data_IF_452770591804
#
_entry.id   IF_452770591804
#
_cell.length_a   1.000
_cell.length_b   1.000
_cell.length_c   1.000
_cell.angle_alpha   90.00
_cell.angle_beta   90.00
_cell.angle_gamma   90.00
#
_symmetry.space_group_name_H-M   'P 1'
#
loop_
_entity.id
_entity.type
_entity.pdbx_description
1 polymer ?
#
# COMPACT_ATOMS: atom_id res chain seq x y z
N UNK A 1 20.22 30.28 0.56
CA UNK A 1 20.58 29.00 -0.39
C UNK A 1 20.52 27.36 -0.01
N UNK A 2 20.85 27.06 0.65
CA UNK A 2 21.15 25.53 0.92
C UNK A 2 19.76 24.76 1.33
N UNK A 3 18.68 25.41 2.27
CA UNK A 3 17.12 25.05 2.16
C UNK A 3 16.58 24.75 1.10
N UNK A 4 16.87 25.71 0.30
CA UNK A 4 16.16 25.89 -1.39
C UNK A 4 16.41 24.01 -2.05
N UNK A 5 17.55 24.29 -1.89
CA UNK A 5 17.91 23.11 -2.67
C UNK A 5 17.84 22.04 -2.51
N UNK A 6 17.92 21.48 -1.06
CA UNK A 6 17.14 20.26 -0.13
C UNK A 6 15.69 20.13 -0.59
N UNK A 7 14.81 21.28 -0.62
CA UNK A 7 13.41 21.25 -0.93
C UNK A 7 13.09 20.87 -2.66
N UNK A 8 13.89 21.69 -2.94
CA UNK A 8 13.45 21.36 -4.46
C UNK A 8 14.22 19.34 -4.55
N UNK A 9 15.14 19.10 -4.00
CA UNK A 9 16.00 17.59 -4.57
C UNK A 9 14.62 16.73 -3.56
N UNK A 10 14.09 17.37 -2.51
CA UNK A 10 13.20 16.68 -1.94
C UNK A 10 11.27 15.92 -2.67
N UNK A 11 11.27 17.47 -3.09
CA UNK A 11 9.66 17.70 -4.26
C UNK A 11 10.16 16.75 -5.58
N UNK A 12 11.54 16.42 -6.00
CA UNK A 12 11.50 15.79 -7.34
C UNK A 12 11.34 14.62 -7.13
N UNK A 13 12.15 14.16 -5.70
CA UNK A 13 12.26 12.81 -5.51
C UNK A 13 10.64 12.42 -5.19
N UNK A 14 10.19 13.05 -4.34
CA UNK A 14 8.91 13.17 -3.81
C UNK A 14 7.89 12.34 -5.66
N UNK A 15 8.03 13.33 -6.66
CA UNK A 15 7.21 13.75 -7.81
C UNK A 15 7.59 12.44 -8.74
N UNK A 16 9.41 11.73 -8.47
CA UNK A 16 10.08 11.03 -9.37
C UNK A 16 8.85 9.38 -8.25
N UNK A 17 8.50 9.03 -7.33
CA UNK A 17 8.10 8.33 -6.80
C UNK A 17 6.74 8.14 -6.85
N UNK A 18 5.91 9.21 -6.97
CA UNK A 18 4.74 9.40 -7.34
C UNK A 18 4.43 8.51 -9.03
N UNK A 19 5.35 8.60 -10.08
CA UNK A 19 5.57 9.34 -11.24
C UNK A 19 5.51 7.56 -11.78
N UNK A 20 6.09 6.44 -10.64
CA UNK A 20 6.05 4.85 -10.71
C UNK A 20 4.56 4.18 -10.81
N UNK A 21 3.63 5.30 -10.07
CA UNK A 21 2.24 4.59 -10.22
C UNK A 21 1.56 5.33 -10.69
N UNK A 22 2.42 6.09 -11.97
CA UNK A 22 1.63 7.31 -12.82
C UNK A 22 0.10 8.51 -12.13
N UNK A 23 1.07 8.79 -10.98
CA UNK A 23 0.17 9.39 -9.76
C UNK A 23 0.53 11.15 -9.60
N UNK A 24 0.35 11.76 -10.58
CA UNK A 24 0.28 13.26 -10.02
C UNK A 24 -0.31 13.65 -9.05
N UNK A 25 0.29 14.69 -8.10
CA UNK A 25 -0.04 14.41 -6.97
C UNK A 25 -0.64 16.23 -6.72
N UNK A 26 -1.41 16.50 -5.48
CA UNK A 26 -2.12 17.70 -5.20
C UNK A 26 -1.01 18.44 -4.36
N UNK A 27 -0.66 19.68 -4.05
CA UNK A 27 0.39 20.39 -2.94
C UNK A 27 0.05 19.09 -1.64
N UNK A 28 -1.21 19.32 -0.93
CA UNK A 28 -1.40 18.49 0.18
C UNK A 28 -0.90 16.92 0.24
N UNK A 29 -1.24 16.46 -1.23
CA UNK A 29 -0.26 15.01 -1.40
C UNK A 29 1.01 14.82 -1.33
N UNK A 30 1.56 16.03 -2.07
CA UNK A 30 3.26 16.91 -2.25
C UNK A 30 3.73 16.81 -0.87
N UNK A 31 2.51 17.76 0.24
CA UNK A 31 3.43 18.25 1.25
C UNK A 31 3.49 16.92 2.12
N UNK A 32 2.37 15.93 2.08
CA UNK A 32 2.70 15.00 3.09
C UNK A 32 3.34 13.65 3.15
N UNK A 33 3.34 13.63 1.68
CA UNK A 33 4.45 12.28 0.92
C UNK A 33 5.99 12.74 0.74
N UNK A 34 5.97 13.81 1.47
CA UNK A 34 7.58 14.32 0.67
C UNK A 34 8.66 13.29 1.17
N UNK A 35 9.54 12.81 0.35
CA UNK A 35 10.54 12.21 0.62
C UNK A 35 11.89 13.03 0.90
N UNK A 36 12.57 12.85 2.42
CA UNK A 36 12.83 13.60 2.87
C UNK A 36 13.83 13.42 3.85
N UNK A 37 15.25 13.54 4.76
CA UNK A 37 15.66 13.26 5.88
C UNK A 37 14.97 13.84 7.26
N UNK A 38 14.33 14.95 7.15
CA UNK A 38 13.83 15.68 8.17
C UNK A 38 12.49 16.60 8.09
N UNK A 39 11.68 16.88 8.85
CA UNK A 39 10.63 17.70 8.71
C UNK A 39 10.55 18.86 7.85
N UNK A 40 9.79 19.59 6.98
CA UNK A 40 9.77 20.39 5.98
C UNK A 40 8.70 21.39 6.30
N UNK A 41 8.62 22.20 6.82
CA UNK A 41 7.36 23.51 6.86
C UNK A 41 6.54 23.57 5.44
N UNK A 42 5.31 23.79 4.83
CA UNK A 42 4.81 24.24 3.64
C UNK A 42 5.15 25.42 3.29
N UNK A 43 5.38 26.51 4.26
CA UNK A 43 5.76 27.66 3.72
C UNK A 43 7.00 27.71 2.59
N UNK A 44 7.66 27.60 2.31
CA UNK A 44 8.72 27.08 1.32
C UNK A 44 8.02 26.90 -0.04
N UNK A 45 7.41 25.82 0.30
CA UNK A 45 6.63 24.87 -0.85
C UNK A 45 6.47 25.80 -2.14
N UNK A 46 5.77 26.60 -2.45
CA UNK A 46 5.02 27.28 -3.33
C UNK A 46 5.89 27.82 -4.36
N UNK A 47 6.78 29.05 -3.75
CA UNK A 47 8.06 29.62 -4.25
C UNK A 47 8.98 28.16 -4.95
N UNK A 48 8.98 27.42 -4.66
CA UNK A 48 9.77 26.03 -4.71
C UNK A 48 9.45 25.31 -5.72
N UNK A 49 8.11 25.49 -5.95
CA UNK A 49 7.48 24.68 -7.00
C UNK A 49 7.49 25.40 -8.51
N UNK A 50 6.87 26.96 -8.04
CA UNK A 50 6.81 27.98 -9.32
C UNK A 50 8.83 28.01 -10.01
N UNK A 51 9.76 27.78 -9.44
CA UNK A 51 11.15 27.89 -9.76
C UNK A 51 11.00 26.52 -10.88
N UNK A 52 10.61 25.33 -10.13
CA UNK A 52 11.01 23.93 -11.00
C UNK A 52 9.98 24.27 -12.05
N UNK A 53 8.71 24.40 -12.03
CA UNK A 53 8.19 24.64 -12.90
C UNK A 53 8.71 25.70 -13.96
N UNK A 54 9.24 26.95 -13.96
CA UNK A 54 9.84 27.46 -15.07
C UNK A 54 11.56 27.21 -15.45
N UNK A 55 11.72 26.30 -14.52
CA UNK A 55 12.93 24.95 -14.93
C UNK A 55 12.19 24.16 -15.86
N UNK A 56 11.57 23.73 -16.43
CA UNK A 56 10.87 23.17 -16.83
C UNK A 56 10.98 21.72 -16.35
N UNK A 57 11.29 21.40 -15.41
CA UNK A 57 11.65 20.15 -14.80
C UNK A 57 9.77 19.91 -14.25
N UNK A 58 9.05 20.29 -13.86
CA UNK A 58 7.48 20.02 -13.10
C UNK A 58 6.63 20.55 -14.33
N UNK A 59 5.47 20.03 -14.45
CA UNK A 59 4.23 20.95 -14.78
C UNK A 59 3.47 20.49 -13.78
N UNK A 60 2.42 21.60 -13.95
CA UNK A 60 0.92 21.49 -13.19
C UNK A 60 0.20 21.91 -14.26
N UNK A 61 -1.35 21.20 -14.00
CA UNK A 61 -2.62 21.37 -14.32
C UNK A 61 -3.47 21.26 -13.68
N UNK A 62 -4.51 21.73 -13.05
CA UNK A 62 -5.82 21.97 -12.40
C UNK A 62 -5.43 21.40 -11.00
N UNK A 63 -3.72 21.98 -10.39
CA UNK A 63 -3.49 22.05 -9.28
C UNK A 63 -2.98 20.92 -8.74
N UNK A 64 -2.32 19.71 -9.88
CA UNK A 64 -1.91 18.57 -10.02
C UNK A 64 -0.46 18.28 -10.52
N UNK A 65 0.56 17.97 -9.65
CA UNK A 65 1.93 18.22 -9.95
C UNK A 65 2.33 17.00 -10.65
N UNK A 66 3.18 17.38 -11.79
CA UNK A 66 3.62 16.00 -12.01
C UNK A 66 4.99 16.16 -13.01
N UNK A 67 5.50 15.12 -13.44
CA UNK A 67 7.30 15.50 -13.95
C UNK A 67 7.30 16.31 -15.77
N UNK A 68 7.71 16.66 -16.11
CA UNK A 68 7.75 16.88 -17.47
C UNK A 68 7.69 16.10 -18.24
N UNK A 69 6.59 16.20 -19.15
CA UNK A 69 6.23 15.44 -20.18
C UNK A 69 5.21 14.46 -19.79
N UNK A 70 4.42 14.89 -18.97
CA UNK A 70 3.72 13.55 -18.39
C UNK A 70 2.16 14.49 -17.75
N UNK A 71 1.56 15.33 -18.62
CA UNK A 71 0.27 16.01 -18.61
C UNK A 71 -0.89 15.10 -18.45
N UNK A 72 -0.57 14.14 -19.53
CA UNK A 72 -1.82 13.18 -19.40
C UNK A 72 -1.55 12.31 -18.53
N UNK A 73 -1.23 12.33 -17.35
CA UNK A 73 -1.66 11.95 -16.63
C UNK A 73 -2.93 12.68 -15.76
N UNK A 74 -3.25 13.75 -15.98
CA UNK A 74 -4.08 14.91 -15.13
C UNK A 74 -5.42 14.03 -15.57
N UNK A 75 -5.76 13.83 -16.76
CA UNK A 75 -6.67 13.14 -17.45
C UNK A 75 -7.16 11.80 -16.59
N UNK A 76 -5.78 10.96 -16.74
CA UNK A 76 -5.68 9.42 -16.36
C UNK A 76 -6.09 9.31 -14.65
N UNK A 77 -5.31 10.35 -14.32
CA UNK A 77 -5.67 10.76 -12.48
C UNK A 77 -7.45 10.92 -12.28
N UNK A 78 -8.34 11.96 -12.94
CA UNK A 78 -9.46 11.88 -12.81
C UNK A 78 -10.16 10.75 -13.62
N UNK A 79 -10.12 10.26 -14.42
CA UNK A 79 -10.68 8.58 -14.65
C UNK A 79 -10.58 8.12 -14.05
N UNK A 80 -9.27 7.71 -13.13
CA UNK A 80 -8.89 6.49 -12.11
C UNK A 80 -9.76 6.62 -10.70
N UNK A 81 -10.09 8.24 -10.38
CA UNK A 81 -11.05 8.72 -9.19
C UNK A 81 -12.15 8.35 -9.72
N UNK A 82 -13.03 8.35 -10.74
CA UNK A 82 -14.05 7.77 -10.48
C UNK A 82 -14.27 6.51 -10.77
N UNK A 83 -13.59 5.92 -11.10
CA UNK A 83 -13.51 4.04 -11.18
C UNK A 83 -13.03 3.66 -9.80
N UNK A 84 -12.50 4.26 -9.05
CA UNK A 84 -12.12 4.29 -7.66
C UNK A 84 -13.27 4.52 -6.52
N UNK A 85 -14.11 5.79 -6.79
CA UNK A 85 -15.57 5.62 -5.94
C UNK A 85 -16.29 4.52 -6.25
N UNK A 86 -16.89 3.82 -7.43
CA UNK A 86 -17.49 2.91 -7.64
C UNK A 86 -16.39 1.57 -6.67
N UNK A 87 -15.52 1.31 -6.63
CA UNK A 87 -15.11 0.40 -6.14
C UNK A 87 -14.69 0.64 -4.47
N UNK A 88 -14.94 1.90 -3.83
CA UNK A 88 -14.90 2.39 -2.45
C UNK A 88 -16.06 2.04 -2.11
N UNK A 89 -17.36 2.15 -3.00
CA UNK A 89 -18.69 1.85 -2.83
C UNK A 89 -18.73 0.52 -1.80
N UNK A 90 -18.17 -0.80 -3.05
CA UNK A 90 -18.39 -1.80 -2.60
C UNK A 90 -17.49 -2.12 -1.02
N UNK A 91 -16.24 -1.62 -1.57
CA UNK A 91 -15.34 -1.84 0.22
C UNK A 91 -16.14 -1.12 1.52
N UNK A 92 -16.85 -0.52 1.11
CA UNK A 92 -17.65 0.05 2.57
C UNK A 92 -18.80 -0.82 2.90
N UNK A 93 -19.20 -1.01 1.91
CA UNK A 93 -20.15 -2.28 2.04
C UNK A 93 -20.30 -3.39 2.89
N UNK A 94 -19.06 -3.84 1.90
CA UNK A 94 -18.05 -5.46 2.68
C UNK A 94 -17.22 -4.72 4.39
N UNK A 95 -16.68 -3.93 4.09
CA UNK A 95 -16.46 -2.93 5.47
C UNK A 95 -17.65 -3.06 6.68
N UNK A 96 -18.79 -2.50 6.72
CA UNK A 96 -20.01 -2.29 7.41
C UNK A 96 -20.25 -4.08 7.38
N UNK A 97 -20.08 -4.97 6.90
CA UNK A 97 -20.17 -6.57 6.93
C UNK A 97 -19.66 -7.20 8.53
N UNK A 98 -18.22 -6.83 7.64
CA UNK A 98 -16.71 -6.93 8.34
C UNK A 98 -17.35 -6.53 10.04
N UNK A 99 -17.97 -4.72 9.80
CA UNK A 99 -17.41 -4.30 11.02
C UNK A 99 -18.75 -5.53 12.36
N UNK A 100 -19.41 -6.24 12.02
CA UNK A 100 -20.35 -6.95 12.76
C UNK A 100 -19.52 -7.92 13.61
N UNK A 101 -18.24 -8.49 13.03
CA UNK A 101 -17.42 -9.06 13.71
C UNK A 101 -16.94 -8.83 14.81
N UNK A 102 -16.86 -9.26 15.76
CA UNK A 102 -16.38 -8.39 17.30
C UNK A 102 -15.16 -8.33 17.31
N UNK A 103 -14.38 -9.05 17.22
CA UNK A 103 -12.78 -9.56 16.98
C UNK A 103 -12.09 -8.84 15.55
N UNK A 104 -12.67 -8.07 14.95
CA UNK A 104 -12.12 -7.40 13.85
C UNK A 104 -12.22 -6.28 15.05
N UNK A 105 -10.96 -5.40 14.78
CA UNK A 105 -10.68 -4.22 15.61
C UNK A 105 -10.41 -3.00 14.30
N UNK A 106 -9.38 -3.19 13.22
CA UNK A 106 -10.23 -2.50 11.86
C UNK A 106 -10.10 -3.18 10.42
N UNK A 107 -10.58 -2.48 9.52
CA UNK A 107 -10.67 -2.71 7.97
C UNK A 107 -10.20 -1.53 7.82
N UNK A 108 -9.35 -1.62 6.44
CA UNK A 108 -8.81 -0.49 5.78
C UNK A 108 -8.53 -1.18 4.53
N UNK A 109 -8.73 -0.14 3.21
CA UNK A 109 -8.19 -0.47 2.01
C UNK A 109 -6.84 0.38 1.73
N UNK A 110 -6.18 -1.08 0.76
CA UNK A 110 -4.89 -0.92 0.77
C UNK A 110 -4.40 -1.21 -0.71
N UNK A 111 -3.09 -0.19 -1.25
CA UNK A 111 -2.74 -0.64 -2.91
C UNK A 111 -3.61 0.60 -3.32
N UNK A 112 -3.72 0.52 -4.69
CA UNK A 112 -3.84 1.30 -5.83
C UNK A 112 -5.39 2.14 -5.30
N UNK A 113 -6.34 1.31 -4.99
CA UNK A 113 -7.67 2.12 -4.23
C UNK A 113 -7.62 2.89 -2.82
N UNK A 114 -7.14 2.65 -2.00
CA UNK A 114 -6.69 3.25 -0.87
C UNK A 114 -5.76 5.10 -1.23
N UNK A 115 -5.65 5.14 -2.56
CA UNK A 115 -4.99 6.48 -3.03
C UNK A 115 -5.94 6.50 -4.07
N UNK A 116 -7.57 5.87 -4.37
CA UNK A 116 -7.68 6.66 -5.34
C UNK A 116 -7.54 6.92 -6.91
N UNK A 117 -6.43 5.84 -7.01
CA UNK A 117 -5.55 5.19 -8.46
C UNK A 117 -5.96 4.21 -9.08
N UNK A 118 -6.94 3.75 -8.68
CA UNK A 118 -7.65 2.47 -9.42
C UNK A 118 -8.22 2.01 -10.95
N UNK A 119 -7.75 1.29 -11.31
CA UNK A 119 -8.12 1.01 -12.60
C UNK A 119 -9.01 -0.01 -12.35
N UNK A 120 -10.18 -0.67 -13.88
CA UNK A 120 -11.67 -0.84 -14.05
C UNK A 120 -10.77 -2.40 -14.04
N UNK A 121 -9.89 -2.96 -13.87
CA UNK A 121 -9.37 -4.81 -14.10
C UNK A 121 -9.19 -4.67 -12.35
N UNK A 122 -8.65 -3.62 -11.38
CA UNK A 122 -8.35 -4.24 -10.02
C UNK A 122 -9.37 -4.22 -9.49
N UNK A 123 -8.40 -5.35 -7.92
CA UNK A 123 -8.88 -5.43 -7.09
C UNK A 123 -9.23 -4.39 -6.10
N UNK A 124 -10.07 -4.94 -5.10
CA UNK A 124 -10.81 -4.54 -3.53
C UNK A 124 -9.46 -5.20 -2.70
N UNK A 125 -8.24 -4.26 -2.86
CA UNK A 125 -7.61 -4.90 -1.73
C UNK A 125 -7.75 -4.51 -0.09
N UNK A 126 -8.24 -5.41 0.38
CA UNK A 126 -8.44 -5.27 2.10
C UNK A 126 -7.15 -5.71 3.16
N UNK A 127 -6.87 -4.60 4.27
CA UNK A 127 -6.47 -5.00 5.36
C UNK A 127 -7.27 -5.35 6.44
N UNK A 128 -7.17 -6.35 7.40
CA UNK A 128 -7.93 -6.48 8.31
C UNK A 128 -6.72 -6.54 9.59
N UNK A 129 -7.32 -6.21 10.81
CA UNK A 129 -6.59 -5.88 12.09
C UNK A 129 -7.47 -6.35 13.06
N UNK A 130 -7.00 -7.69 13.66
CA UNK A 130 -7.91 -8.20 14.67
C UNK A 130 -7.56 -8.48 15.91
N UNK A 131 -8.28 -8.09 16.95
CA UNK A 131 -8.16 -8.22 18.37
C UNK A 131 -6.61 -9.11 18.51
N UNK A 132 -6.07 -9.64 19.86
CA UNK A 132 -5.02 -10.15 20.39
C UNK A 132 -5.38 -11.14 20.28
N UNK A 133 -4.21 -12.30 19.84
CA UNK A 133 -4.82 -13.73 19.57
C UNK A 133 -6.36 -14.23 18.78
N UNK A 134 -6.41 -13.55 17.82
CA UNK A 134 -7.80 -13.65 17.30
C UNK A 134 -7.60 -13.88 15.76
N UNK A 135 -6.61 -13.97 15.01
CA UNK A 135 -6.46 -13.68 13.32
C UNK A 135 -7.36 -14.68 12.72
N UNK A 136 -7.21 -16.29 13.04
CA UNK A 136 -6.79 -16.99 12.23
C UNK A 136 -8.82 -17.33 12.66
N UNK A 137 -9.51 -17.55 13.54
CA UNK A 137 -10.88 -17.90 13.69
C UNK A 137 -11.31 -16.48 12.98
N UNK A 138 -10.54 -15.69 13.49
CA UNK A 138 -11.64 -14.54 12.92
C UNK A 138 -11.60 -14.23 11.31
N UNK A 139 -10.45 -14.51 10.69
CA UNK A 139 -9.97 -14.80 8.82
C UNK A 139 -10.64 -15.71 8.86
N UNK A 140 -11.33 -16.87 9.00
CA UNK A 140 -12.17 -18.20 8.71
C UNK A 140 -13.45 -17.53 8.54
N UNK A 141 -14.05 -16.83 9.73
CA UNK A 141 -15.45 -16.77 9.53
C UNK A 141 -15.46 -15.01 8.61
N UNK A 142 -14.59 -13.90 8.33
CA UNK A 142 -14.22 -12.75 7.42
C UNK A 142 -14.32 -14.01 5.77
N UNK A 143 -13.49 -15.16 5.33
CA UNK A 143 -13.61 -15.62 4.72
C UNK A 143 -15.06 -16.05 4.32
N UNK A 144 -16.03 -16.86 4.73
CA UNK A 144 -17.07 -17.21 4.53
C UNK A 144 -18.36 -15.97 4.21
N UNK A 145 -17.85 -15.04 5.23
CA UNK A 145 -18.88 -13.99 5.39
C UNK A 145 -18.90 -13.30 3.72
N UNK A 146 -17.66 -12.96 3.30
CA UNK A 146 -17.00 -12.17 2.46
C UNK A 146 -17.38 -13.18 1.03
N UNK A 147 -17.62 -14.36 1.15
CA UNK A 147 -18.01 -15.33 0.07
C UNK A 147 -19.22 -15.79 -0.13
N UNK A 148 -20.00 -14.99 0.91
CA UNK A 148 -21.72 -14.55 0.70
C UNK A 148 -22.02 -13.44 0.03
N UNK A 149 -21.42 -12.40 0.03
CA UNK A 149 -21.89 -10.93 0.16
C UNK A 149 -21.19 -10.36 -0.69
N UNK A 150 -19.88 -11.03 -1.57
CA UNK A 150 -19.26 -10.53 -2.45
C UNK A 150 -18.81 -11.39 -3.09
N UNK A 151 -18.27 -10.71 -4.64
CA UNK A 151 -17.21 -11.57 -5.41
C UNK A 151 -16.03 -11.10 -4.90
N UNK A 152 -15.64 -12.60 -4.28
CA UNK A 152 -13.60 -12.80 -3.74
C UNK A 152 -13.36 -13.26 -5.09
N UNK A 153 -11.61 -12.16 -5.04
CA UNK A 153 -10.74 -13.35 -5.69
C UNK A 153 -10.19 -14.96 -4.90
N UNK A 154 -10.08 -15.82 -5.66
CA UNK A 154 -9.41 -16.95 -5.04
C UNK A 154 -7.88 -17.00 -5.99
N UNK A 155 -6.98 -17.62 -5.11
CA UNK A 155 -5.96 -17.55 -5.34
C UNK A 155 -5.76 -17.97 -6.39
N UNK A 156 -5.20 -17.99 -8.19
CA UNK A 156 -4.93 -18.93 -9.20
C UNK A 156 -3.69 -19.77 -9.06
N UNK A 157 -4.04 -20.98 -8.61
CA UNK A 157 -2.46 -21.59 -9.32
C UNK A 157 -2.17 -21.82 -10.36
N UNK A 158 -0.74 -20.86 -10.02
CA UNK A 158 0.03 -20.55 -10.80
C UNK A 158 0.65 -21.88 -11.60
N UNK A 159 0.07 -21.79 -12.60
CA UNK A 159 0.78 -23.37 -13.46
C UNK A 159 1.90 -22.01 -14.04
N UNK A 160 3.28 -22.34 -13.53
CA UNK A 160 4.10 -22.27 -14.27
C UNK A 160 4.51 -22.95 -15.08
N UNK A 161 5.26 -21.59 -16.15
CA UNK A 161 5.73 -22.66 -17.94
C UNK A 161 4.45 -23.31 -18.59
N UNK A 162 3.85 -22.43 -19.75
CA UNK A 162 3.74 -22.88 -20.99
C UNK A 162 3.20 -21.61 -21.76
N UNK A 163 3.56 -20.51 -22.27
CA UNK A 163 3.21 -19.75 -23.08
C UNK A 163 4.74 -18.70 -23.61
N UNK A 164 5.54 -18.68 -22.88
CA UNK A 164 7.01 -18.36 -23.83
C UNK A 164 7.78 -19.11 -24.93
N UNK A 165 6.81 -19.44 -25.59
CA UNK A 165 6.87 -20.32 -26.99
C UNK A 165 6.50 -19.90 -28.30
N UNK A 166 7.30 -18.88 -29.06
CA UNK A 166 7.04 -18.98 -30.50
C UNK A 166 6.01 -17.59 -30.50
N UNK A 167 6.16 -16.55 -30.82
CA UNK A 167 6.28 -16.28 -32.23
C UNK A 167 7.41 -15.13 -32.33
N UNK A 168 8.19 -15.47 -33.35
CA UNK A 168 9.01 -14.55 -34.62
C UNK A 168 7.80 -13.51 -35.60
N UNK A 169 7.95 -12.19 -35.00
CA UNK A 169 8.36 -11.30 -36.22
C UNK A 169 8.67 -10.04 -35.80
N UNK A 170 9.37 -9.57 -36.71
CA UNK A 170 10.10 -8.11 -36.44
C UNK A 170 8.57 -7.33 -36.35
N UNK A 171 8.65 -6.48 -35.96
CA UNK A 171 7.78 -4.93 -35.98
C UNK A 171 8.73 -3.36 -35.30
N UNK A 172 8.79 -3.05 -36.90
CA UNK A 172 9.73 -1.98 -36.49
C UNK A 172 8.86 -0.82 -35.52
N UNK A 173 9.74 0.34 -34.73
CA UNK A 173 8.90 1.49 -34.04
C UNK A 173 9.64 1.08 -32.34
N UNK A 174 10.44 1.66 -32.26
CA UNK A 174 10.60 1.84 -30.38
C UNK A 174 9.75 2.75 -29.62
N UNK A 175 8.63 2.13 -29.12
CA UNK A 175 8.27 2.75 -27.79
C UNK A 175 9.19 3.06 -26.73
N UNK A 176 9.38 4.27 -26.13
CA UNK A 176 9.73 4.81 -25.14
C UNK A 176 10.02 3.83 -23.70
N UNK A 177 10.87 4.53 -22.70
CA UNK A 177 11.01 3.05 -21.62
C UNK A 177 10.17 3.53 -20.76
N UNK A 178 8.74 3.81 -21.08
CA UNK A 178 7.92 3.82 -19.71
C UNK A 178 7.15 2.28 -19.38
N UNK A 179 7.08 1.54 -20.32
CA UNK A 179 6.28 0.81 -20.70
C UNK A 179 6.62 -0.99 -19.91
N UNK A 180 7.49 -1.07 -19.37
CA UNK A 180 8.50 -2.71 -19.17
C UNK A 180 7.23 -2.65 -17.25
N UNK A 181 6.44 -1.70 -16.84
CA UNK A 181 5.72 -2.26 -15.43
C UNK A 181 4.40 -2.69 -16.17
N UNK A 182 3.69 -1.64 -17.80
CA UNK A 182 2.59 -2.38 -18.59
C UNK A 182 2.96 -3.86 -18.93
N UNK A 183 3.82 -4.66 -18.98
CA UNK A 183 4.07 -5.84 -19.96
C UNK A 183 4.41 -6.83 -18.56
N UNK A 184 3.53 -6.16 -17.30
CA UNK A 184 3.68 -7.47 -15.91
C UNK A 184 2.35 -7.52 -15.87
N UNK A 185 1.24 -7.31 -16.10
CA UNK A 185 -0.09 -7.04 -16.17
C UNK A 185 -0.48 -8.31 -16.88
N UNK A 186 0.11 -9.33 -16.51
CA UNK A 186 -0.60 -10.86 -16.91
C UNK A 186 -1.78 -10.59 -17.63
N UNK A 187 -2.72 -10.78 -18.85
CA UNK A 187 -3.73 -11.01 -19.45
C UNK A 187 -4.47 -12.17 -18.83
N UNK A 188 -5.03 -11.68 -17.49
CA UNK A 188 -6.39 -11.97 -17.04
C UNK A 188 -7.68 -11.83 -17.55
N UNK A 189 -8.13 -13.13 -18.30
CA UNK A 189 -9.50 -12.98 -19.22
C UNK A 189 -10.32 -11.70 -18.84
N UNK A 190 -10.06 -10.78 -19.83
CA UNK A 190 -10.83 -9.12 -19.72
C UNK A 190 -11.98 -9.17 -19.20
N UNK A 191 -12.36 -9.18 -18.06
CA UNK A 191 -13.69 -8.93 -17.27
C UNK A 191 -13.89 -9.62 -15.88
N UNK A 192 -13.01 -10.46 -15.57
CA UNK A 192 -13.60 -12.18 -14.67
C UNK A 192 -13.54 -11.27 -13.15
N UNK A 193 -12.29 -10.66 -13.00
CA UNK A 193 -12.43 -10.63 -11.67
C UNK A 193 -12.17 -8.74 -11.42
N UNK A 194 -13.19 -7.93 -12.25
CA UNK A 194 -13.42 -6.71 -12.15
C UNK A 194 -13.95 -6.49 -10.82
N UNK A 195 -13.27 -5.63 -9.86
CA UNK A 195 -13.68 -5.35 -8.65
C UNK A 195 -14.19 -6.98 -7.56
N UNK A 196 -13.09 -7.37 -7.74
CA UNK A 196 -12.85 -8.41 -6.38
C UNK A 196 -12.66 -7.98 -5.18
N UNK A 197 -13.21 -8.61 -4.20
CA UNK A 197 -12.47 -8.71 -2.78
C UNK A 197 -11.12 -9.64 -2.84
N UNK A 198 -10.37 -8.87 -2.77
CA UNK A 198 -9.15 -9.25 -1.73
C UNK A 198 -8.66 -9.26 -0.69
N UNK A 199 -8.50 -10.21 -0.05
CA UNK A 199 -7.82 -10.03 1.39
C UNK A 199 -6.27 -10.43 1.61
N UNK A 200 -5.78 -9.07 0.86
CA UNK A 200 -4.39 -9.10 0.83
C UNK A 200 -3.53 -8.95 2.21
N UNK A 201 -4.11 -8.45 3.53
CA UNK A 201 -3.31 -8.35 4.83
C UNK A 201 -4.20 -8.91 5.93
N UNK A 202 -4.01 -9.57 6.93
CA UNK A 202 -4.48 -9.65 8.29
C UNK A 202 -3.16 -9.83 9.47
N UNK A 203 -3.11 -8.78 10.07
CA UNK A 203 -2.83 -8.51 11.52
C UNK A 203 -3.82 -8.70 12.40
N UNK A 204 -3.03 -9.54 13.78
CA UNK A 204 -3.67 -8.74 15.04
C UNK A 204 -2.81 -7.68 15.61
N UNK A 205 -3.45 -7.19 16.60
CA UNK A 205 -3.06 -6.34 17.63
C UNK A 205 -1.69 -6.60 18.11
N UNK A 206 -0.87 -8.14 18.24
CA UNK A 206 0.44 -8.33 18.34
C UNK A 206 1.46 -7.59 17.69
N UNK A 207 0.70 -7.81 16.70
CA UNK A 207 1.57 -7.09 15.08
C UNK A 207 1.39 -6.74 14.43
N UNK A 208 1.34 -5.51 14.72
CA UNK A 208 0.90 -3.90 13.92
C UNK A 208 2.13 -3.36 13.13
N UNK A 209 3.21 -3.81 14.16
CA UNK A 209 4.42 -3.23 13.48
C UNK A 209 5.37 -3.86 12.42
N UNK A 210 5.45 -3.02 11.07
CA UNK A 210 6.07 -3.77 10.12
C UNK A 210 7.73 -4.32 10.55
N UNK A 211 8.31 -5.62 10.28
CA UNK A 211 9.28 -6.08 10.86
C UNK A 211 10.21 -5.54 9.78
N UNK A 212 11.42 -5.18 10.31
CA UNK A 212 12.45 -4.49 9.95
C UNK A 212 12.77 -4.99 8.44
N UNK A 213 13.07 -6.13 8.16
CA UNK A 213 13.76 -6.76 6.76
C UNK A 213 12.44 -6.03 5.60
N UNK A 214 11.67 -5.57 6.53
CA UNK A 214 10.37 -5.15 5.25
C UNK A 214 10.26 -3.41 5.47
N UNK A 215 11.15 -2.76 6.38
CA UNK A 215 11.13 -1.49 6.13
C UNK A 215 12.24 -1.05 4.92
N UNK A 216 11.21 -0.19 4.23
CA UNK A 216 11.77 0.90 3.35
C UNK A 216 11.19 2.34 2.40
N UNK A 217 11.61 2.84 2.24
CA UNK A 217 10.37 3.50 1.24
C UNK A 217 8.98 3.43 0.95
N UNK A 218 9.34 2.23 0.21
CA UNK A 218 7.69 1.54 -0.28
C UNK A 218 6.79 1.15 0.46
N UNK A 219 7.32 0.47 1.86
CA UNK A 219 6.54 0.26 2.80
C UNK A 219 6.28 1.27 3.51
N UNK A 220 6.79 2.73 3.60
CA UNK A 220 6.58 3.19 4.56
C UNK A 220 5.21 4.20 3.31
N UNK A 221 5.53 4.16 2.60
CA UNK A 221 3.89 4.62 1.43
C UNK A 221 3.01 3.49 1.63
N UNK A 222 3.25 2.33 1.71
CA UNK A 222 2.03 1.22 2.43
C UNK A 222 1.18 1.49 3.59
N UNK A 223 2.01 1.57 4.54
CA UNK A 223 1.71 1.90 5.75
C UNK A 223 0.80 3.01 5.77
N UNK A 224 1.46 4.03 5.21
CA UNK A 224 0.75 6.15 5.41
C UNK A 224 -0.46 5.51 4.37
N UNK A 225 -0.32 4.81 3.39
CA UNK A 225 -1.27 5.22 2.49
C UNK A 225 -2.53 4.18 2.70
N UNK A 226 -2.93 3.35 3.81
CA UNK A 226 -3.61 2.48 4.08
C UNK A 226 -4.75 3.56 4.88
N UNK A 227 -6.14 3.32 3.81
CA UNK A 227 -6.99 4.02 3.97
C UNK A 227 -7.96 3.09 5.29
N UNK A 228 -8.29 3.66 6.17
CA UNK A 228 -9.27 2.86 7.29
C UNK A 228 -10.37 3.36 6.30
N UNK A 229 -11.43 1.94 6.51
CA UNK A 229 -13.10 2.05 6.16
C UNK A 229 -13.04 2.20 7.21
N UNK A 230 -13.09 1.77 8.48
CA UNK A 230 -13.75 1.97 9.84
C UNK A 230 -12.54 1.27 10.88
N UNK A 231 -12.04 1.80 12.23
CA UNK A 231 -11.48 1.08 12.82
C UNK A 231 -12.00 1.64 14.51
N UNK A 232 -11.68 0.49 15.37
CA UNK A 232 -12.54 0.63 16.74
C UNK A 232 -11.01 1.03 17.88
N UNK A 233 -11.32 1.24 18.78
CA UNK A 233 -9.91 1.04 20.02
C UNK A 233 -8.83 1.80 19.70
N UNK A 234 -8.78 3.03 18.89
CA UNK A 234 -8.05 3.44 18.51
C UNK A 234 -6.79 2.47 17.68
N UNK A 235 -7.32 1.25 17.01
CA UNK A 235 -6.66 0.89 16.20
C UNK A 235 -5.74 1.29 15.22
N UNK A 236 -5.80 2.13 14.14
CA UNK A 236 -5.72 3.04 13.23
C UNK A 236 -4.45 3.75 13.71
N UNK A 237 -4.53 4.38 14.72
CA UNK A 237 -3.64 5.43 15.28
C UNK A 237 -2.44 4.64 16.09
N UNK A 238 -2.96 3.24 16.69
CA UNK A 238 -2.22 2.58 17.35
C UNK A 238 -1.06 1.98 15.80
N UNK A 239 -1.89 1.65 14.88
CA UNK A 239 -1.18 1.21 13.57
C UNK A 239 0.02 2.20 13.10
N UNK A 240 -0.25 3.23 13.15
CA UNK A 240 0.47 4.58 12.93
C UNK A 240 1.94 4.49 13.96
N UNK A 241 1.69 4.38 15.23
CA UNK A 241 2.43 4.99 16.31
C UNK A 241 3.22 3.56 16.18
N UNK A 242 2.86 2.80 16.45
CA UNK A 242 4.25 1.15 16.06
C UNK A 242 4.60 1.21 14.42
N UNK A 243 4.48 2.24 13.73
CA UNK A 243 5.13 2.24 12.38
C UNK A 243 5.67 4.04 12.59
N UNK A 244 6.34 4.40 13.25
CA UNK A 244 6.85 5.56 13.71
C UNK A 244 8.36 6.11 12.45
N UNK A 245 8.87 4.43 12.13
CA UNK A 245 9.93 4.24 11.78
C UNK A 245 9.49 4.90 9.84
N UNK A 246 8.35 5.45 9.47
CA UNK A 246 7.92 5.58 8.41
C UNK A 246 8.56 7.08 8.65
N UNK A 247 8.26 8.10 9.66
CA UNK A 247 8.89 9.56 9.75
C UNK A 247 10.25 9.42 9.03
N UNK A 248 11.37 8.49 8.89
CA UNK A 248 12.99 8.58 8.42
C UNK A 248 12.86 8.88 6.93
N UNK A 249 11.89 8.39 6.69
CA UNK A 249 11.47 8.36 5.16
C UNK A 249 10.79 9.82 4.63
N UNK A 250 9.33 9.40 5.40
CA UNK A 250 7.96 10.71 4.92
C UNK A 250 7.76 11.83 6.24
N UNK A 251 8.77 12.54 6.57
CA UNK A 251 9.11 13.04 7.70
C UNK A 251 7.56 14.56 7.92
N UNK A 252 6.98 14.33 6.87
CA UNK A 252 5.83 14.92 7.13
C UNK A 252 4.71 14.26 7.18
N UNK A 253 4.59 13.09 7.32
CA UNK A 253 3.65 12.48 7.73
C UNK A 253 2.86 12.45 9.31
N UNK A 254 1.51 12.65 9.43
CA UNK A 254 0.58 13.34 10.70
C UNK A 254 0.65 11.80 11.79
N UNK A 255 1.69 11.54 12.53
CA UNK A 255 1.46 10.32 13.59
C UNK A 255 0.18 11.17 14.44
N UNK A 256 -0.60 10.14 14.50
CA UNK A 256 -1.30 10.66 15.93
C UNK A 256 -0.69 10.42 17.37
N UNK A 257 -0.88 11.26 17.83
CA UNK A 257 0.04 11.66 19.27
C UNK A 257 -0.94 10.75 20.16
N UNK A 258 -0.34 10.26 21.57
CA UNK A 258 -1.00 9.52 22.43
C UNK A 258 -1.40 10.32 23.40
N UNK A 259 -2.57 10.76 24.10
CA UNK A 259 -3.44 11.33 24.71
C UNK A 259 -2.67 10.87 26.30
N UNK A 260 -1.65 11.56 26.66
CA UNK A 260 -1.34 11.02 27.96
C UNK A 260 0.38 10.53 28.20
N UNK A 261 1.12 10.85 27.38
CA UNK A 261 2.79 10.70 27.80
C UNK A 261 3.54 11.55 26.56
N UNK A 262 4.46 12.18 27.53
CA UNK A 262 5.88 12.62 27.19
C UNK A 262 6.29 11.88 26.43
N UNK A 263 7.49 12.48 25.42
CA UNK A 263 8.23 11.69 24.62
C UNK A 263 9.14 10.82 25.55
N UNK A 264 9.39 9.50 25.92
CA UNK A 264 10.54 8.55 25.99
C UNK A 264 10.74 7.36 25.22
N UNK A 265 11.31 8.16 23.61
CA UNK A 265 11.96 7.66 22.36
C UNK A 265 12.90 6.36 23.23
N UNK A 266 12.77 5.55 23.93
CA UNK A 266 13.79 4.40 24.02
C UNK A 266 12.82 3.11 24.82
N UNK A 267 12.08 2.95 23.88
CA UNK A 267 11.08 1.80 24.15
C UNK A 267 11.74 0.47 23.62
N UNK A 268 12.46 -0.30 24.24
CA UNK A 268 12.90 -1.97 23.61
C UNK A 268 11.65 -2.62 23.18
N UNK A 269 12.04 -3.66 22.24
CA UNK A 269 10.59 -4.10 21.69
C UNK A 269 10.62 -5.52 22.98
N UNK A 270 9.53 -5.09 23.09
CA UNK A 270 8.75 -5.59 24.68
C UNK A 270 9.28 -7.16 24.68
N UNK A 271 9.43 -7.64 25.56
CA UNK A 271 9.17 -9.35 24.84
C UNK A 271 7.81 -10.00 25.06
N UNK A 272 7.69 -11.15 23.96
CA UNK A 272 6.91 -11.39 23.63
C UNK A 272 6.07 -12.88 24.67
N UNK A 273 5.11 -12.39 24.99
CA UNK A 273 4.50 -12.70 26.40
C UNK A 273 4.00 -14.33 26.31
N UNK A 274 5.67 -14.55 26.67
CA UNK A 274 5.15 -16.51 26.73
C UNK A 274 4.24 -16.71 28.08
N UNK A 275 3.29 -17.78 27.50
CA UNK A 275 2.45 -18.54 28.14
C UNK A 275 1.47 -17.50 28.60
N UNK A 276 0.20 -17.75 27.93
CA UNK A 276 -0.56 -17.86 29.21
C UNK A 276 -1.99 -18.53 27.86
N UNK A 277 -1.93 -20.01 28.47
CA UNK A 277 -3.51 -20.51 27.90
C UNK A 277 -4.79 -20.20 28.19
N UNK A 278 -5.29 -19.01 27.52
CA UNK A 278 -6.97 -19.00 27.65
C UNK A 278 -7.41 -19.86 26.90
N UNK A 279 -8.59 -20.65 27.08
CA UNK A 279 -9.35 -21.72 26.00
C UNK A 279 -9.41 -21.40 24.62
N UNK A 280 -9.77 -19.75 24.54
CA UNK A 280 -9.60 -18.71 22.97
C UNK A 280 -8.18 -19.45 22.11
N UNK A 281 -7.15 -19.66 22.67
CA UNK A 281 -6.12 -20.00 22.38
C UNK A 281 -5.68 -21.07 21.58
N UNK A 282 -6.56 -22.29 21.93
CA UNK A 282 -6.73 -23.33 21.69
C UNK A 282 -7.63 -23.34 20.43
N UNK A 283 -8.58 -23.03 20.17
CA UNK A 283 -9.56 -22.80 19.07
C UNK A 283 -8.81 -22.04 18.08
N UNK A 284 -8.21 -20.84 18.20
CA UNK A 284 -6.90 -20.25 17.36
C UNK A 284 -5.84 -20.83 16.97
N UNK A 285 -5.37 -21.74 17.53
CA UNK A 285 -4.32 -22.37 17.45
C UNK A 285 -4.98 -23.27 16.26
N UNK A 286 -5.93 -24.18 16.72
CA UNK A 286 -6.39 -25.34 15.83
C UNK A 286 -7.05 -24.62 14.30
N UNK A 287 -7.64 -23.49 14.30
CA UNK A 287 -7.77 -22.76 13.44
C UNK A 287 -6.60 -22.24 12.37
N UNK A 288 -5.51 -22.02 12.68
CA UNK A 288 -4.29 -21.81 12.34
C UNK A 288 -3.88 -22.97 11.71
N UNK A 289 -3.91 -24.14 12.44
CA UNK A 289 -3.33 -25.35 12.11
C UNK A 289 -4.19 -26.18 10.22
N UNK A 290 -5.27 -25.95 10.41
CA UNK A 290 -6.69 -26.05 9.19
C UNK A 290 -6.27 -25.14 8.74
N UNK A 291 -6.03 -24.11 8.79
CA UNK A 291 -5.76 -22.88 7.67
C UNK A 291 -4.50 -23.31 7.13
N UNK A 292 -3.50 -23.53 7.77
CA UNK A 292 -2.06 -23.53 7.14
C UNK A 292 -1.81 -25.03 6.80
N UNK A 293 -2.64 -26.00 6.95
CA UNK A 293 -3.07 -26.91 5.92
C UNK A 293 -3.22 -26.75 4.88
N UNK A 294 -4.56 -26.17 4.88
CA UNK A 294 -5.39 -25.63 3.59
C UNK A 294 -4.51 -25.24 2.06
N UNK A 295 -3.52 -23.91 2.78
CA UNK A 295 -2.79 -23.37 2.48
C UNK A 295 -1.88 -24.08 1.60
N UNK A 296 -1.25 -24.75 2.14
CA UNK A 296 -0.13 -25.45 1.97
C UNK A 296 0.66 -25.86 0.17
N UNK A 297 -0.75 -26.12 -0.28
CA UNK A 297 -0.27 -27.04 -1.43
C UNK A 297 -0.66 -25.63 -2.40
N UNK A 298 -1.27 -24.35 -2.05
CA UNK A 298 -1.04 -23.31 -2.63
C UNK A 298 0.07 -22.25 -2.62
N UNK A 299 0.69 -22.25 -1.90
CA UNK A 299 1.65 -21.45 -1.17
C UNK A 299 2.69 -21.21 -1.80
N UNK A 300 3.02 -20.34 -2.32
CA UNK A 300 4.19 -19.89 -3.40
C UNK A 300 5.29 -18.91 -2.44
N UNK A 301 4.68 -17.55 -2.12
CA UNK A 301 5.78 -16.61 -1.61
C UNK A 301 5.02 -16.22 -0.26
N UNK A 302 3.41 -16.28 0.07
CA UNK A 302 2.96 -15.62 1.54
C UNK A 302 3.67 -15.89 2.21
N UNK A 303 3.81 -15.11 3.32
CA UNK A 303 4.20 -15.17 4.62
C UNK A 303 2.78 -15.33 5.78
N UNK A 304 3.10 -15.98 6.58
CA UNK A 304 2.05 -16.80 7.09
C UNK A 304 2.79 -17.17 8.64
N UNK A 305 2.20 -16.45 9.50
CA UNK A 305 2.61 -16.45 11.03
C UNK A 305 1.34 -16.68 11.56
N UNK A 306 1.35 -17.07 13.17
CA UNK A 306 0.48 -16.87 14.10
C UNK A 306 -0.33 -16.32 14.08
N UNK A 307 0.48 -15.10 14.23
CA UNK A 307 -0.59 -13.40 14.27
C UNK A 307 -0.61 -12.47 13.10
N UNK A 308 -0.02 -12.96 11.93
CA UNK A 308 -0.01 -12.46 10.63
C UNK A 308 -0.18 -12.99 9.52
N UNK A 309 -0.59 -12.37 7.99
CA UNK A 309 -0.87 -13.01 7.28
C UNK A 309 -0.37 -12.63 6.17
N UNK A 310 0.02 -12.44 5.03
CA UNK A 310 0.86 -11.40 4.30
C UNK A 310 0.40 -12.22 2.88
N UNK A 311 -0.31 -11.70 2.04
CA UNK A 311 -0.89 -12.56 0.94
C UNK A 311 -0.44 -11.68 -0.62
N UNK A 312 0.90 -11.12 -0.33
CA UNK A 312 1.47 -10.20 -1.37
C UNK A 312 1.50 -10.74 -2.41
N UNK A 313 0.81 -10.89 -3.65
CA UNK A 313 1.07 -12.00 -5.14
C UNK A 313 1.94 -11.72 -5.90
N UNK A 314 3.20 -10.54 -5.32
CA UNK A 314 4.53 -10.18 -5.86
C UNK A 314 5.60 -9.81 -5.34
N UNK A 315 7.09 -9.59 -5.98
CA UNK A 315 7.66 -8.57 -5.02
C UNK A 315 7.77 -7.50 -5.28
N UNK A 316 7.10 -6.81 -5.61
CA UNK A 316 6.72 -5.05 -5.78
C UNK A 316 7.99 -4.43 -5.47
N UNK A 317 7.87 -4.70 -4.18
CA UNK A 317 9.43 -3.58 -3.59
C UNK A 317 10.47 -3.83 -4.05
N UNK A 318 11.31 -4.67 -4.69
CA UNK A 318 12.26 -4.90 -5.71
C UNK A 318 11.91 -3.83 -7.07
N UNK A 319 10.92 -4.11 -7.31
CA UNK A 319 10.61 -3.49 -9.04
C UNK A 319 10.50 -1.79 -8.72
N UNK A 320 9.61 -1.43 -7.42
CA UNK A 320 9.60 -0.12 -7.41
C UNK A 320 10.68 0.90 -7.13
N UNK A 321 11.42 0.05 -5.88
CA UNK A 321 12.97 0.74 -5.57
C UNK A 321 13.81 0.66 -6.78
N UNK A 322 14.10 -0.46 -7.86
CA UNK A 322 14.66 -0.05 -9.09
C UNK A 322 14.05 0.67 -10.02
N UNK A 323 12.97 0.86 -10.02
CA UNK A 323 12.11 2.26 -10.95
C UNK A 323 12.68 3.34 -10.27
N UNK A 324 12.51 3.86 -9.04
CA UNK A 324 12.86 4.95 -8.61
C UNK A 324 14.24 5.05 -8.92
N UNK A 325 15.12 4.29 -8.34
CA UNK A 325 16.49 4.51 -8.30
C UNK A 325 17.02 4.82 -9.86
N UNK A 326 16.36 4.35 -10.76
CA UNK A 326 16.42 4.51 -12.35
C UNK A 326 15.81 6.35 -12.60
N UNK A 327 14.96 6.64 -12.23
CA UNK A 327 14.24 7.84 -12.24
C UNK A 327 15.26 9.07 -11.71
N UNK A 328 15.56 9.00 -10.38
CA UNK A 328 16.56 9.58 -9.37
C UNK A 328 17.99 10.06 -10.07
N UNK A 329 18.19 8.60 -11.07
CA UNK A 329 19.46 9.06 -11.64
C UNK A 329 19.63 9.99 -13.16
N UNK A 330 18.08 10.01 -13.60
CA UNK A 330 17.46 10.81 -14.96
C UNK A 330 17.97 12.08 -14.50
N UNK A 331 16.96 12.75 -13.30
CA UNK A 331 17.10 14.12 -12.73
C UNK A 331 18.19 14.29 -11.71
N UNK A 332 19.60 14.06 -11.59
CA UNK A 332 20.45 13.88 -10.87
C UNK A 332 20.85 14.01 -9.87
N UNK A 333 19.76 13.20 -8.95
CA UNK A 333 18.87 13.27 -7.66
C UNK A 333 19.95 12.01 -6.68
N UNK A 334 20.90 11.59 -7.09
CA UNK A 334 21.36 10.35 -5.78
C UNK A 334 22.74 11.15 -5.56
#
# INVERSE_FOLDING_TARGET
>A
MRNTRHLQDAILKTLCYADIFEYPLTDEELHRYLIASHKISAPDGKTVLEKLHSQGLIGEEQGLYFLRGRASLVAKRIRRRVIAGKSLTIARRVGNWLKRIPTISMVAVTGALAMENTEESDDIDLMIITQRNRLWLTRGIAILLISLIAKRRKPEMTSSLHAVGKSNRPIAGRPEPGSKLRSLRRTSEKGKWRRSVCLNLFLDETSLRLPEKRRNLYSAHEVVQALPLWSRNETREKFLRENAWILDFLPNTKIPHHPGKTANVNGAAQPLPSGNSQPGSLLENYAYQIQLHHMRPKRTRELVLPNAAYFHPRNTTRLVLSQYQKRLKRFHLM
#
